data_IF_440873404850
#
_entry.id   IF_440873404850
#
_cell.length_a   1.000
_cell.length_b   1.000
_cell.length_c   1.000
_cell.angle_alpha   90.00
_cell.angle_beta   90.00
_cell.angle_gamma   90.00
#
_symmetry.space_group_name_H-M   'P 1'
#
loop_
_entity.id
_entity.type
_entity.pdbx_description
1 polymer ?
#
# COMPACT_ATOMS: atom_id res chain seq x y z
N UNK A 1 0.65 11.88 -13.71
CA UNK A 1 0.07 9.98 -13.76
C UNK A 1 0.49 9.86 -12.32
N UNK A 2 -0.18 10.15 -11.47
CA UNK A 2 0.20 8.86 -9.99
C UNK A 2 0.57 7.34 -10.33
N UNK A 3 1.32 6.94 -9.64
CA UNK A 3 1.77 5.78 -10.34
C UNK A 3 0.74 4.66 -9.26
N UNK A 4 -0.17 3.73 -10.25
CA UNK A 4 -0.40 2.68 -10.09
C UNK A 4 -0.85 2.23 -8.76
N UNK A 5 -2.32 2.37 -8.36
CA UNK A 5 -3.48 1.12 -8.39
C UNK A 5 -2.88 0.24 -9.17
N UNK A 6 -2.28 -0.85 -8.62
CA UNK A 6 -2.39 -2.55 -9.60
C UNK A 6 -3.32 -2.27 -9.71
N UNK A 7 -3.93 -2.58 -11.12
CA UNK A 7 -5.13 -3.15 -10.74
C UNK A 7 -5.33 -4.38 -10.53
N UNK A 8 -5.92 -4.97 -9.58
CA UNK A 8 -5.15 -6.34 -9.49
C UNK A 8 -5.28 -6.93 -10.27
N UNK A 9 -4.30 -7.59 -10.57
CA UNK A 9 -3.93 -8.63 -11.51
C UNK A 9 -4.72 -9.47 -12.19
N UNK A 10 -4.88 -10.05 -13.42
CA UNK A 10 -5.76 -10.95 -13.72
C UNK A 10 -6.18 -12.05 -12.61
N UNK A 11 -5.13 -12.44 -11.42
CA UNK A 11 -5.14 -13.47 -10.45
C UNK A 11 -6.55 -12.84 -9.35
N UNK A 12 -6.88 -11.66 -9.49
CA UNK A 12 -8.08 -10.26 -8.51
C UNK A 12 -9.34 -10.49 -9.22
N UNK A 13 -9.80 -10.61 -10.64
CA UNK A 13 -10.47 -10.73 -11.48
C UNK A 13 -11.50 -12.16 -10.70
N UNK A 14 -11.08 -13.12 -10.35
CA UNK A 14 -12.18 -14.25 -9.72
C UNK A 14 -12.69 -13.58 -8.58
N UNK A 15 -11.90 -13.02 -7.61
CA UNK A 15 -12.44 -12.43 -6.16
C UNK A 15 -13.19 -11.29 -6.72
N UNK A 16 -13.02 -10.38 -7.35
CA UNK A 16 -13.65 -9.27 -7.47
C UNK A 16 -15.39 -9.91 -7.96
N UNK A 17 -15.28 -11.25 -8.86
CA UNK A 17 -16.43 -11.46 -9.62
C UNK A 17 -16.85 -12.10 -8.13
N UNK A 18 -16.62 -12.58 -7.19
CA UNK A 18 -17.04 -12.78 -6.29
C UNK A 18 -17.62 -12.39 -5.35
N UNK A 19 -17.00 -11.55 -4.84
CA UNK A 19 -17.37 -10.01 -4.38
C UNK A 19 -18.56 -9.23 -4.67
N UNK A 20 -18.75 -9.60 -5.75
CA UNK A 20 -19.86 -8.92 -6.65
C UNK A 20 -21.35 -9.15 -6.10
N UNK A 21 -20.94 -10.83 -6.94
CA UNK A 21 -21.74 -11.70 -6.65
C UNK A 21 -22.57 -11.97 -5.22
N UNK A 22 -21.95 -11.95 -4.42
CA UNK A 22 -21.78 -12.00 -2.88
C UNK A 22 -23.16 -11.05 -2.26
N UNK A 23 -22.48 -9.57 -2.83
CA UNK A 23 -23.14 -8.28 -2.80
C UNK A 23 -24.42 -8.33 -3.31
N UNK A 24 -24.98 -8.63 -4.54
CA UNK A 24 -25.66 -8.81 -5.54
C UNK A 24 -26.96 -9.20 -4.67
N UNK A 25 -26.17 -10.61 -4.25
CA UNK A 25 -27.13 -11.99 -3.27
C UNK A 25 -27.89 -11.69 -2.05
N UNK A 26 -26.93 -10.84 -1.18
CA UNK A 26 -27.27 -10.25 -0.15
C UNK A 26 -28.48 -9.56 0.62
N UNK A 27 -29.38 -9.02 -0.71
CA UNK A 27 -30.87 -8.75 -0.27
C UNK A 27 -31.80 -9.52 -0.45
N UNK A 28 -31.38 -10.77 -1.68
CA UNK A 28 -31.94 -11.66 -2.19
C UNK A 28 -32.16 -13.24 -1.67
N UNK A 29 -30.92 -13.55 -1.34
CA UNK A 29 -30.32 -15.03 -0.50
C UNK A 29 -29.52 -14.68 0.38
N UNK A 30 -29.77 -14.88 1.20
CA UNK A 30 -28.62 -15.21 2.78
C UNK A 30 -27.50 -16.19 2.30
N UNK A 31 -27.79 -17.25 2.08
CA UNK A 31 -27.04 -17.83 1.73
C UNK A 31 -25.99 -18.44 0.91
N UNK A 32 -26.51 -17.47 -0.23
CA UNK A 32 -25.82 -17.77 -1.54
C UNK A 32 -24.75 -16.70 -0.71
N UNK A 33 -25.34 -15.67 -1.07
CA UNK A 33 -24.60 -14.24 0.05
C UNK A 33 -22.96 -15.12 0.55
N UNK A 34 -23.46 -15.50 1.91
CA UNK A 34 -22.51 -16.30 2.41
C UNK A 34 -21.41 -17.28 1.85
N UNK A 35 -21.64 -18.32 0.92
CA UNK A 35 -21.26 -18.74 0.25
C UNK A 35 -19.94 -18.51 -0.63
N UNK A 36 -20.72 -17.03 -1.50
CA UNK A 36 -19.69 -16.35 -2.16
C UNK A 36 -18.59 -15.80 -1.34
N UNK A 37 -18.92 -15.02 -0.07
CA UNK A 37 -18.36 -14.36 0.74
C UNK A 37 -17.26 -15.46 1.18
N UNK A 38 -17.10 -16.77 1.47
CA UNK A 38 -16.62 -17.94 1.65
C UNK A 38 -15.63 -18.50 0.53
N UNK A 39 -16.25 -18.38 -0.69
CA UNK A 39 -15.39 -18.39 -2.04
C UNK A 39 -14.38 -17.47 -1.83
N UNK A 40 -14.95 -15.99 -2.02
CA UNK A 40 -13.64 -15.11 -2.20
C UNK A 40 -12.70 -15.01 -0.86
N UNK A 41 -12.60 -15.72 0.16
CA UNK A 41 -11.83 -15.76 1.18
C UNK A 41 -11.24 -16.97 0.54
N UNK A 42 -11.41 -18.10 0.21
CA UNK A 42 -10.92 -18.92 -0.47
C UNK A 42 -9.84 -18.68 -1.57
N UNK A 43 -10.46 -18.07 -1.98
CA UNK A 43 -9.72 -17.43 -3.44
C UNK A 43 -8.52 -16.34 -2.93
N UNK A 44 -8.91 -15.71 -1.61
CA UNK A 44 -7.60 -14.65 -1.17
C UNK A 44 -6.55 -15.75 -0.77
N UNK A 45 -7.12 -16.90 -0.23
CA UNK A 45 -6.35 -17.92 0.48
C UNK A 45 -4.78 -18.31 -0.79
N UNK A 46 -5.46 -18.71 -1.63
CA UNK A 46 -4.46 -18.87 -2.79
C UNK A 46 -3.93 -18.18 -3.60
N UNK A 47 -4.12 -16.41 -3.24
CA UNK A 47 -3.52 -15.74 -3.78
C UNK A 47 -1.80 -15.26 -2.73
N UNK A 48 -1.67 -16.11 -1.63
CA UNK A 48 -0.82 -16.09 -0.44
C UNK A 48 0.03 -17.52 -1.37
N UNK A 49 0.25 -18.09 -2.71
CA UNK A 49 1.33 -18.79 -3.28
C UNK A 49 1.64 -17.76 -4.43
N UNK A 50 2.74 -17.50 -3.65
CA UNK A 50 3.45 -16.78 -5.03
C UNK A 50 3.57 -17.43 -5.97
N UNK A 51 3.04 -16.68 -7.28
CA UNK A 51 3.51 -17.16 -8.48
C UNK A 51 4.74 -16.81 -8.59
N UNK A 52 5.49 -18.55 -8.24
CA UNK A 52 6.85 -18.95 -8.48
C UNK A 52 7.66 -18.15 -9.93
N UNK A 53 6.71 -18.07 -10.95
CA UNK A 53 7.29 -17.60 -12.43
C UNK A 53 7.70 -16.37 -12.32
N UNK A 54 7.91 -15.64 -11.72
CA UNK A 54 8.69 -14.20 -12.05
C UNK A 54 9.94 -14.56 -10.78
N UNK A 55 11.16 -13.48 -12.03
CA UNK A 55 12.25 -13.26 -10.84
C UNK A 55 11.86 -13.23 -9.30
N UNK A 56 12.86 -14.18 -8.82
CA UNK A 56 12.25 -13.92 -7.46
C UNK A 56 12.95 -12.74 -6.96
N UNK A 57 12.24 -11.96 -6.36
CA UNK A 57 12.43 -10.48 -5.31
C UNK A 57 13.05 -11.47 -4.42
N UNK A 58 14.19 -10.42 -4.35
CA UNK A 58 15.84 -10.62 -3.22
C UNK A 58 14.56 -10.61 -1.63
N UNK A 59 15.10 -11.99 -0.90
CA UNK A 59 14.33 -11.91 0.61
C UNK A 59 14.44 -10.24 1.18
N UNK A 60 15.59 -9.64 1.28
CA UNK A 60 15.84 -8.61 1.90
C UNK A 60 14.80 -7.36 1.18
N UNK A 61 14.70 -7.90 0.37
CA UNK A 61 13.64 -6.43 -0.26
C UNK A 61 11.99 -6.50 0.47
N UNK A 62 11.88 -8.15 0.22
CA UNK A 62 10.61 -8.71 0.95
C UNK A 62 10.23 -8.20 2.39
N UNK A 63 11.59 -8.46 3.12
CA UNK A 63 11.90 -8.08 4.08
C UNK A 63 11.66 -6.41 4.70
N UNK A 64 12.29 -6.13 3.54
CA UNK A 64 12.01 -4.22 4.01
C UNK A 64 11.01 -3.93 3.76
N UNK A 65 10.29 -4.13 2.57
CA UNK A 65 8.64 -4.05 2.48
C UNK A 65 7.76 -4.26 3.28
N UNK A 66 8.08 -5.47 3.88
CA UNK A 66 6.98 -5.97 4.90
C UNK A 66 7.35 -5.22 6.22
N UNK A 67 8.35 -4.64 6.33
CA UNK A 67 9.10 -3.71 7.64
C UNK A 67 8.36 -2.52 7.63
N UNK A 68 8.52 -1.90 6.11
CA UNK A 68 8.09 -0.60 6.02
C UNK A 68 6.43 0.00 5.66
N UNK A 69 6.30 -1.24 5.53
CA UNK A 69 4.23 -1.45 5.63
C UNK A 69 4.14 -1.19 7.12
N UNK A 70 4.68 -1.89 8.24
CA UNK A 70 3.67 -2.31 9.34
C UNK A 70 4.62 -1.21 10.20
N UNK A 71 5.36 -0.29 9.64
CA UNK A 71 5.90 0.88 10.45
C UNK A 71 5.51 2.11 9.70
N UNK A 72 4.74 2.71 9.07
CA UNK A 72 4.76 3.77 8.10
C UNK A 72 4.51 4.69 9.22
N UNK A 73 3.56 4.85 9.89
CA UNK A 73 3.65 6.28 11.06
C UNK A 73 4.86 6.40 11.84
N UNK A 74 6.16 5.57 12.15
CA UNK A 74 7.40 6.04 13.01
C UNK A 74 8.21 6.37 12.39
N UNK A 75 9.02 7.08 13.07
CA UNK A 75 10.22 7.34 12.55
C UNK A 75 11.08 6.73 11.77
N UNK A 76 11.12 6.35 10.41
CA UNK A 76 12.33 5.19 9.74
C UNK A 76 12.90 5.94 9.25
N UNK A 77 14.24 5.67 9.82
CA UNK A 77 15.62 5.44 8.80
C UNK A 77 15.92 4.23 8.01
N UNK A 78 16.72 5.10 6.56
CA UNK A 78 17.47 3.92 5.94
C UNK A 78 18.19 3.40 6.76
N UNK A 79 18.57 3.12 7.50
CA UNK A 79 19.44 2.33 8.28
C UNK A 79 18.70 1.40 8.83
N UNK A 80 18.04 2.03 9.85
CA UNK A 80 17.09 0.76 10.61
C UNK A 80 16.67 -0.39 9.57
N UNK A 81 15.87 0.37 8.32
CA UNK A 81 15.07 -0.67 7.28
C UNK A 81 16.37 -1.79 6.78
N UNK A 82 17.82 -1.02 6.70
CA UNK A 82 18.45 -2.42 6.21
C UNK A 82 19.17 -3.23 7.24
N UNK A 83 19.17 -3.14 8.63
CA UNK A 83 18.86 -3.70 9.48
C UNK A 83 18.23 -4.57 9.76
N UNK A 84 16.55 -4.49 10.02
CA UNK A 84 15.56 -5.19 9.73
C UNK A 84 15.40 -6.52 8.92
N UNK A 85 16.10 -5.69 7.20
CA UNK A 85 16.40 -7.02 6.42
C UNK A 85 18.02 -7.44 6.35
N UNK A 86 18.69 -7.15 7.10
CA UNK A 86 19.89 -7.97 7.54
C UNK A 86 20.78 -7.53 6.36
N UNK A 87 21.27 -6.28 5.64
CA UNK A 87 22.09 -6.09 4.98
C UNK A 87 22.53 -4.53 5.04
N UNK A 88 23.42 -4.01 4.32
CA UNK A 88 23.80 -3.03 4.34
C UNK A 88 23.06 -2.00 3.42
N UNK A 89 22.92 -0.44 3.99
CA UNK A 89 21.92 0.09 3.32
C UNK A 89 22.45 0.39 2.05
N UNK A 90 23.63 0.44 1.32
CA UNK A 90 24.10 0.48 0.28
C UNK A 90 23.79 -0.73 -0.90
N UNK A 91 23.71 -2.16 0.06
CA UNK A 91 23.06 -3.39 -0.37
C UNK A 91 21.70 -3.27 -0.51
N UNK A 92 20.92 -2.72 -0.08
CA UNK A 92 19.50 -2.75 0.31
C UNK A 92 19.05 -1.53 -1.09
N UNK A 93 19.57 -0.61 -0.98
CA UNK A 93 19.13 0.68 -2.07
C UNK A 93 20.04 0.18 -3.35
N UNK A 94 20.55 -1.07 -3.90
CA UNK A 94 21.42 -1.31 -4.76
C UNK A 94 19.91 -2.25 -5.22
N UNK A 95 19.31 -3.45 -4.45
CA UNK A 95 18.59 -4.31 -4.39
C UNK A 95 17.05 -3.87 -5.04
N UNK A 96 16.76 -2.60 -4.33
CA UNK A 96 15.65 -1.39 -4.38
C UNK A 96 15.16 -1.03 -5.85
N UNK A 97 16.37 -0.18 -6.21
CA UNK A 97 16.45 0.02 -7.25
C UNK A 97 16.76 -0.98 -8.77
N UNK A 98 17.16 -1.80 -8.82
CA UNK A 98 17.04 -3.36 -9.62
C UNK A 98 15.80 -3.94 -9.59
N UNK A 99 15.02 -3.81 -8.13
CA UNK A 99 13.55 -4.57 -8.26
C UNK A 99 12.52 -3.56 -8.14
N UNK A 100 12.89 -2.47 -8.00
CA UNK A 100 11.50 -1.74 -7.81
C UNK A 100 11.91 -0.35 -8.53
N UNK A 101 13.02 -0.01 -9.09
CA UNK A 101 13.30 1.07 -9.52
C UNK A 101 13.69 2.03 -9.20
N UNK A 102 13.08 2.39 -7.43
CA UNK A 102 12.97 3.21 -6.60
C UNK A 102 14.00 3.13 -5.63
N UNK A 103 14.92 4.44 -4.97
CA UNK A 103 15.12 4.01 -4.00
C UNK A 103 14.33 3.18 -2.96
N UNK A 104 15.11 2.98 -1.35
CA UNK A 104 13.86 2.54 -0.49
C UNK A 104 13.40 3.92 0.61
N UNK A 105 13.81 4.95 0.39
CA UNK A 105 13.30 6.32 1.22
C UNK A 105 12.30 6.56 -0.01
N UNK A 106 12.37 6.52 -1.28
CA UNK A 106 11.76 7.27 -2.53
C UNK A 106 10.20 6.15 -1.92
N UNK A 107 10.09 4.86 -2.11
CA UNK A 107 9.36 3.82 -1.84
C UNK A 107 8.34 3.86 -0.90
N UNK A 108 9.44 4.04 0.35
CA UNK A 108 8.45 4.60 2.15
C UNK A 108 7.80 5.79 1.88
N UNK A 109 8.37 6.75 1.29
CA UNK A 109 7.41 8.08 0.96
C UNK A 109 6.30 8.15 0.03
N UNK A 110 6.05 7.22 -1.00
CA UNK A 110 4.88 6.92 -1.62
C UNK A 110 3.86 6.17 -1.08
N UNK A 111 4.58 5.21 -0.24
CA UNK A 111 3.69 4.55 0.69
C UNK A 111 2.89 5.08 1.59
N UNK A 112 3.44 6.27 2.43
CA UNK A 112 2.73 7.11 3.21
C UNK A 112 1.89 8.33 2.38
N UNK A 113 2.31 8.47 1.20
CA UNK A 113 2.07 9.26 0.40
C UNK A 113 0.11 8.66 0.21
N UNK A 114 0.28 7.38 -0.41
CA UNK A 114 -0.90 6.53 -0.65
C UNK A 114 -1.90 6.39 0.62
N UNK A 115 -1.50 5.98 1.81
CA UNK A 115 -2.34 6.20 3.40
C UNK A 115 -2.15 7.52 3.31
N UNK A 116 -1.94 8.31 2.58
CA UNK A 116 -2.27 9.97 3.24
C UNK A 116 -3.59 10.20 2.18
N UNK A 117 -3.81 9.85 1.46
CA UNK A 117 -4.71 10.17 0.58
C UNK A 117 -6.03 9.32 0.71
N UNK A 118 -5.74 7.68 1.03
CA UNK A 118 -6.60 7.13 1.73
C UNK A 118 -7.48 8.16 3.11
N UNK A 119 -6.73 8.27 3.96
CA UNK A 119 -7.06 8.93 5.16
C UNK A 119 -8.26 10.56 4.47
N UNK A 120 -7.24 10.92 3.86
CA UNK A 120 -8.07 12.21 3.60
C UNK A 120 -9.74 12.34 3.01
N UNK A 121 -9.39 11.03 1.95
CA UNK A 121 -10.88 10.76 1.36
C UNK A 121 -11.49 9.70 2.21
N UNK A 122 -11.55 8.91 2.98
CA UNK A 122 -12.35 8.35 3.78
C UNK A 122 -12.51 8.49 5.30
N UNK A 123 -11.56 9.69 5.73
CA UNK A 123 -11.80 9.92 7.05
C UNK A 123 -12.46 11.70 7.40
N UNK A 124 -12.51 12.18 8.79
CA UNK A 124 -12.81 13.39 9.18
C UNK A 124 -11.87 14.03 9.43
N UNK A 125 -10.75 13.61 9.84
CA UNK A 125 -9.53 13.74 10.45
C UNK A 125 -8.92 15.10 10.30
N UNK A 126 -8.49 15.78 11.16
CA UNK A 126 -7.52 17.07 10.54
C UNK A 126 -6.32 17.12 9.91
N UNK A 127 -6.00 17.46 8.57
CA UNK A 127 -4.77 17.32 7.93
C UNK A 127 -3.90 17.13 8.69
N UNK A 128 -3.68 18.19 9.96
CA UNK A 128 -2.36 17.88 11.08
C UNK A 128 -2.47 16.26 11.21
N UNK A 129 -3.78 15.80 11.76
CA UNK A 129 -3.61 13.98 12.14
C UNK A 129 -3.82 13.45 11.17
N UNK A 130 -3.73 13.54 9.88
CA UNK A 130 -3.34 12.75 9.15
C UNK A 130 -1.78 12.72 8.81
N UNK A 131 -0.94 14.07 8.88
CA UNK A 131 0.30 14.16 8.76
C UNK A 131 1.21 13.21 9.64
N UNK A 132 0.75 13.37 10.87
CA UNK A 132 1.33 12.67 11.72
C UNK A 132 0.69 11.33 11.63
N UNK A 133 -0.38 10.69 11.43
CA UNK A 133 -0.67 9.52 11.34
C UNK A 133 0.26 8.74 9.89
N UNK A 134 -0.13 9.39 8.77
CA UNK A 134 1.43 8.88 8.31
C UNK A 134 2.88 9.17 8.29
N UNK A 135 3.43 9.47 9.34
CA UNK A 135 4.88 9.41 9.98
C UNK A 135 5.14 10.74 9.24
N UNK A 136 4.48 12.09 8.73
CA UNK A 136 5.08 13.24 8.33
C UNK A 136 4.61 14.29 9.19
N UNK A 137 4.93 14.39 10.63
CA UNK A 137 4.34 15.05 11.27
C UNK A 137 4.55 16.53 11.20
N UNK A 138 5.72 17.13 10.23
CA UNK A 138 5.99 18.59 9.99
C UNK A 138 4.81 19.00 8.91
N UNK A 139 3.77 19.91 9.15
CA UNK A 139 2.92 19.83 7.92
C UNK A 139 3.30 20.88 6.88
N UNK A 140 4.09 21.70 7.11
CA UNK A 140 4.50 22.28 5.72
C UNK A 140 5.08 21.25 5.19
N UNK A 141 5.83 20.48 5.61
CA UNK A 141 6.64 19.27 4.91
C UNK A 141 5.90 18.58 4.39
N UNK A 142 5.11 17.90 4.76
CA UNK A 142 3.31 17.28 4.40
C UNK A 142 2.67 18.12 3.18
N UNK A 143 2.53 19.11 3.21
CA UNK A 143 1.86 19.81 2.31
C UNK A 143 2.26 20.02 0.94
N UNK A 144 3.57 20.36 1.05
CA UNK A 144 4.88 20.06 0.20
C UNK A 144 4.62 18.59 -0.54
N UNK A 145 5.17 17.50 0.26
CA UNK A 145 4.61 16.90 -0.48
C UNK A 145 3.72 16.04 -1.32
N UNK A 146 2.45 16.18 -0.72
CA UNK A 146 1.10 16.18 -0.96
C UNK A 146 0.96 16.50 -2.60
N UNK A 147 1.61 18.10 -2.51
CA UNK A 147 1.80 19.13 -3.85
C UNK A 147 2.44 18.54 -4.83
N UNK A 148 3.61 17.43 -4.49
CA UNK A 148 4.74 16.90 -5.55
C UNK A 148 4.28 15.44 -6.05
N UNK A 149 3.36 15.24 -4.93
CA UNK A 149 3.12 13.70 -5.28
C UNK A 149 1.87 13.47 -6.59
N UNK A 150 0.77 14.64 -5.68
CA UNK A 150 -0.58 14.74 -6.36
C UNK A 150 -1.07 16.06 -6.90
N UNK A 151 -0.21 16.61 -7.13
CA UNK A 151 -0.42 17.99 -7.92
C UNK A 151 -1.24 18.54 -7.04
N UNK A 152 -2.21 18.27 -5.81
CA UNK A 152 -3.00 18.86 -5.07
C UNK A 152 -2.61 18.97 -3.61
N UNK A 153 -3.20 20.59 -2.80
CA UNK A 153 -3.08 20.10 -1.58
C UNK A 153 -4.13 19.30 -1.03
N UNK A 154 -3.71 18.72 0.50
CA UNK A 154 -4.41 17.76 0.86
C UNK A 154 -6.10 18.59 1.21
N UNK A 155 -6.20 19.89 1.23
CA UNK A 155 -7.58 20.27 1.32
C UNK A 155 -8.31 20.84 0.16
N UNK A 156 -7.81 20.29 -0.99
CA UNK A 156 -8.55 20.24 -2.25
C UNK A 156 -8.40 18.71 -2.48
N UNK A 157 -7.53 17.43 -2.42
CA UNK A 157 -7.73 16.27 -2.35
C UNK A 157 -9.16 16.14 -1.67
N UNK A 158 -9.39 16.55 -0.74
CA UNK A 158 -10.57 16.09 0.35
C UNK A 158 -11.78 16.49 -0.05
N UNK A 159 -11.63 17.61 -1.03
CA UNK A 159 -12.98 18.25 -1.79
C UNK A 159 -12.49 18.28 -3.05
N UNK A 160 -12.76 16.73 -4.19
CA UNK A 160 -12.30 16.65 -5.50
C UNK A 160 -13.36 17.23 -6.03
#
# INVERSE_FOLDING_TARGET
ALPIHVPPGPACEPIAATMVAALTAFRTDALLARLKLWEALVLLSHLSEPDRAGPAVHPAVEAALTWIDLHLPEPCTLGRIAEESGVSVTHLNRLFAGSLGVSVMRYLRNRRMELAHYLLITTGLAVKDVAYQVGIPDLHAFNKLCKAYFGLSPTAIRRP
#
